data_IF_451175225925
#
_entry.id   IF_451175225925
#
_cell.length_a   1.000
_cell.length_b   1.000
_cell.length_c   1.000
_cell.angle_alpha   90.00
_cell.angle_beta   90.00
_cell.angle_gamma   90.00
#
_symmetry.space_group_name_H-M   'P 1'
#
loop_
_entity.id
_entity.type
_entity.pdbx_description
1 polymer ?
#
# COMPACT_ATOMS: atom_id res chain seq x y z
N UNK A 1 61.30 -11.48 39.01
CA UNK A 1 60.47 -10.53 38.32
C UNK A 1 59.49 -11.19 37.68
N UNK A 2 57.73 -10.90 38.51
CA UNK A 2 56.62 -11.18 37.61
C UNK A 2 56.79 -9.72 37.06
N UNK A 3 56.13 -9.76 35.33
CA UNK A 3 55.55 -9.09 34.35
C UNK A 3 54.18 -9.11 34.27
N UNK A 4 52.92 -8.49 34.88
CA UNK A 4 51.78 -8.80 35.02
C UNK A 4 51.36 -7.70 33.67
N UNK A 5 50.86 -8.83 32.77
CA UNK A 5 49.81 -8.85 31.33
C UNK A 5 48.44 -7.92 32.36
N UNK A 6 48.24 -7.15 32.14
CA UNK A 6 46.74 -6.44 31.75
C UNK A 6 45.99 -6.49 30.50
N UNK A 7 45.10 -7.16 30.21
CA UNK A 7 44.60 -8.06 29.19
C UNK A 7 43.24 -6.61 29.17
N UNK A 8 43.25 -5.43 28.30
CA UNK A 8 42.18 -4.39 28.32
C UNK A 8 41.33 -5.12 27.05
N UNK A 9 39.80 -5.57 27.85
CA UNK A 9 38.45 -6.51 27.15
C UNK A 9 37.92 -4.65 27.03
N UNK A 10 37.75 -4.38 25.74
CA UNK A 10 37.28 -3.54 24.90
C UNK A 10 35.93 -4.10 24.97
N UNK A 11 34.59 -3.50 25.86
CA UNK A 11 33.30 -3.58 25.75
C UNK A 11 32.59 -2.69 24.70
N UNK A 12 32.82 -3.37 23.99
CA UNK A 12 31.85 -2.03 22.81
C UNK A 12 30.40 -2.34 22.98
N UNK A 13 29.77 -1.79 23.98
CA UNK A 13 28.26 -1.35 24.34
C UNK A 13 27.82 -0.82 22.47
N UNK A 14 27.18 -1.92 22.36
CA UNK A 14 25.89 -1.23 21.22
C UNK A 14 24.97 -0.51 21.84
N UNK A 15 25.45 1.20 21.95
CA UNK A 15 23.93 1.96 22.05
C UNK A 15 22.95 1.69 21.46
N UNK A 16 22.17 0.95 21.93
CA UNK A 16 20.66 0.69 21.40
C UNK A 16 20.40 2.25 21.98
N UNK A 17 20.27 3.31 20.62
CA UNK A 17 19.68 4.58 21.16
C UNK A 17 17.64 4.26 20.75
N UNK A 18 17.85 4.07 22.22
CA UNK A 18 15.91 3.97 22.27
C UNK A 18 16.07 5.11 22.51
N UNK A 19 15.08 5.71 21.68
CA UNK A 19 14.93 6.82 21.29
C UNK A 19 13.77 7.31 22.30
N UNK A 20 14.32 8.17 23.40
CA UNK A 20 13.73 8.24 24.77
C UNK A 20 12.56 9.09 23.82
N UNK A 21 11.08 8.62 23.61
CA UNK A 21 9.62 9.38 23.36
C UNK A 21 9.16 10.04 24.23
N UNK A 22 9.71 11.54 24.17
CA UNK A 22 9.50 12.95 25.21
C UNK A 22 7.91 12.38 25.89
N UNK A 23 7.52 12.16 27.04
CA UNK A 23 6.24 12.19 27.41
C UNK A 23 5.54 13.46 27.72
N UNK A 24 4.35 13.37 27.20
CA UNK A 24 3.80 14.80 27.04
C UNK A 24 3.77 15.26 28.49
N UNK A 25 4.05 16.46 28.38
CA UNK A 25 3.93 17.82 30.38
C UNK A 25 2.28 17.08 30.40
N UNK A 26 2.77 17.12 31.99
CA UNK A 26 1.63 17.22 33.01
C UNK A 26 0.17 17.97 32.48
N UNK A 27 0.70 19.26 32.27
CA UNK A 27 -0.11 20.02 31.99
C UNK A 27 -0.93 19.61 30.46
N UNK A 28 -0.36 19.26 29.46
CA UNK A 28 -0.97 19.15 28.04
C UNK A 28 -1.62 17.99 28.01
N UNK A 29 -1.26 17.18 29.07
CA UNK A 29 -2.18 16.18 29.07
C UNK A 29 -3.44 15.98 29.90
N UNK A 30 -3.19 16.90 31.02
CA UNK A 30 -4.35 17.01 31.59
C UNK A 30 -5.65 18.23 30.32
N UNK A 31 -4.94 18.89 29.90
CA UNK A 31 -5.66 19.66 28.98
C UNK A 31 -6.50 18.65 27.89
N UNK A 32 -5.75 18.05 26.65
CA UNK A 32 -6.28 16.83 26.14
C UNK A 32 -7.41 15.89 27.07
N UNK A 33 -6.85 15.65 27.81
CA UNK A 33 -7.88 14.45 28.68
C UNK A 33 -9.16 15.64 29.12
N UNK A 34 -9.64 16.38 29.40
CA UNK A 34 -10.19 17.47 29.43
C UNK A 34 -10.92 17.05 28.43
N UNK A 35 -10.38 17.95 27.29
CA UNK A 35 -10.45 18.30 25.87
C UNK A 35 -11.78 17.11 25.14
N UNK A 36 -11.15 15.84 25.51
CA UNK A 36 -11.94 14.48 24.96
C UNK A 36 -12.80 14.10 25.69
N UNK A 37 -13.08 14.96 26.62
CA UNK A 37 -14.33 14.46 27.32
C UNK A 37 -15.65 15.36 27.41
N UNK A 38 -15.32 16.52 26.74
CA UNK A 38 -16.42 17.46 26.21
C UNK A 38 -16.94 17.15 24.75
N UNK A 39 -18.02 17.42 24.47
CA UNK A 39 -18.70 17.11 23.35
C UNK A 39 -18.57 18.36 22.23
N UNK A 40 -18.20 18.30 21.50
CA UNK A 40 -18.23 19.75 20.15
C UNK A 40 -17.20 21.05 20.54
N UNK A 41 -15.87 20.27 20.91
CA UNK A 41 -14.58 21.50 21.61
C UNK A 41 -14.42 22.05 20.27
N UNK A 42 -14.32 22.77 19.43
CA UNK A 42 -13.18 24.05 19.04
C UNK A 42 -12.14 24.10 19.39
N UNK A 43 -10.77 22.74 18.86
CA UNK A 43 -9.88 23.32 19.29
C UNK A 43 -9.15 24.62 18.52
N UNK A 44 -9.05 24.78 16.89
CA UNK A 44 -9.41 25.77 15.86
C UNK A 44 -9.61 26.64 16.25
N UNK A 45 -8.26 28.13 16.05
CA UNK A 45 -8.88 29.34 16.53
C UNK A 45 -8.44 29.80 18.04
N UNK A 46 -8.36 28.95 18.62
CA UNK A 46 -8.14 29.23 20.22
C UNK A 46 -6.49 28.63 20.01
N UNK A 47 -5.23 29.37 20.07
CA UNK A 47 -3.65 29.68 20.53
C UNK A 47 -3.04 28.33 21.23
N UNK A 48 -3.58 28.47 21.94
CA UNK A 48 -3.42 28.26 23.44
C UNK A 48 -3.83 26.49 23.59
N UNK A 49 -4.82 26.12 23.34
CA UNK A 49 -5.28 24.79 22.98
C UNK A 49 -4.87 24.52 22.17
N UNK A 50 -4.29 24.77 20.77
CA UNK A 50 -4.02 24.20 19.45
C UNK A 50 -2.19 23.55 19.90
N UNK A 51 -1.74 24.66 20.46
CA UNK A 51 -0.27 24.42 20.83
C UNK A 51 0.28 23.66 22.33
N UNK A 52 -1.40 23.08 22.83
CA UNK A 52 -1.30 22.20 23.62
C UNK A 52 -1.59 20.70 23.00
N UNK A 53 -2.49 20.63 22.25
CA UNK A 53 -3.12 19.69 21.83
C UNK A 53 -1.65 19.25 20.50
N UNK A 54 -0.70 19.75 19.63
CA UNK A 54 0.09 19.83 19.32
C UNK A 54 1.44 19.03 19.88
N UNK A 55 1.51 19.72 21.39
CA UNK A 55 2.91 19.42 21.60
C UNK A 55 2.30 18.01 22.58
N UNK A 56 1.23 17.45 22.91
CA UNK A 56 0.46 16.29 23.35
C UNK A 56 0.62 15.48 21.87
N UNK A 57 -0.06 15.81 20.58
CA UNK A 57 0.11 14.97 19.69
C UNK A 57 1.69 14.25 19.31
N UNK A 58 2.73 15.44 19.33
CA UNK A 58 4.38 14.90 19.07
C UNK A 58 4.75 14.02 19.84
N UNK A 59 4.26 14.24 21.33
CA UNK A 59 4.79 12.88 22.56
C UNK A 59 4.26 12.31 21.86
N UNK A 60 2.68 11.74 21.78
CA UNK A 60 1.83 9.92 21.65
C UNK A 60 2.12 10.23 20.20
N UNK A 61 2.66 10.28 19.02
CA UNK A 61 2.98 9.98 17.77
C UNK A 61 3.53 8.57 17.77
N UNK A 62 2.74 8.10 16.59
CA UNK A 62 3.09 6.38 16.43
C UNK A 62 2.42 5.68 17.83
N UNK A 63 1.65 5.99 18.27
CA UNK A 63 0.78 5.43 19.21
C UNK A 63 -1.01 5.45 18.88
N UNK A 64 -1.61 4.38 19.23
CA UNK A 64 -2.77 4.69 18.61
C UNK A 64 -3.89 5.60 19.68
N UNK A 65 -3.31 6.37 20.51
CA UNK A 65 -3.72 7.61 21.11
C UNK A 65 -3.51 9.04 20.26
N UNK A 66 -2.85 9.00 19.28
CA UNK A 66 -2.36 9.74 18.32
C UNK A 66 -3.65 10.06 17.42
N UNK A 67 -4.16 9.04 16.76
CA UNK A 67 -4.92 9.15 15.84
C UNK A 67 -6.96 9.37 16.32
N UNK A 68 -6.56 8.57 17.93
CA UNK A 68 -7.93 9.04 18.75
C UNK A 68 -8.03 10.77 19.25
N UNK A 69 -7.23 11.18 19.13
CA UNK A 69 -7.13 12.25 19.84
C UNK A 69 -7.29 13.45 18.63
N UNK A 70 -6.92 13.18 17.10
CA UNK A 70 -7.01 13.92 16.32
C UNK A 70 -8.65 13.57 15.71
N UNK A 71 -8.76 12.45 15.44
CA UNK A 71 -10.08 12.25 15.41
C UNK A 71 -11.02 13.07 16.22
N UNK A 72 -11.22 12.37 17.43
CA UNK A 72 -12.18 12.82 18.14
C UNK A 72 -12.13 14.38 18.30
N UNK A 73 -11.18 15.50 18.34
CA UNK A 73 -10.85 16.53 18.25
C UNK A 73 -10.90 17.05 16.97
N UNK A 74 -11.24 16.27 16.14
CA UNK A 74 -11.28 16.41 14.80
C UNK A 74 -10.50 17.77 14.15
N UNK A 75 -9.21 17.72 14.84
CA UNK A 75 -7.67 18.25 14.74
C UNK A 75 -6.96 18.59 13.30
N UNK A 76 -7.53 19.40 12.51
CA UNK A 76 -7.23 19.71 11.12
C UNK A 76 -5.38 20.17 11.07
N UNK A 77 -5.34 20.86 12.10
CA UNK A 77 -3.64 21.23 12.31
C UNK A 77 -2.52 20.08 12.14
N UNK A 78 -3.43 18.76 12.00
CA UNK A 78 -2.44 17.87 12.27
C UNK A 78 -2.56 17.39 10.48
N UNK A 79 -2.88 17.98 9.24
CA UNK A 79 -2.90 17.26 7.75
C UNK A 79 -1.68 17.45 7.50
N UNK A 80 -0.53 18.19 7.54
CA UNK A 80 0.57 17.31 6.94
C UNK A 80 1.65 16.24 7.66
N UNK A 81 1.41 16.12 8.82
CA UNK A 81 1.61 15.09 9.68
C UNK A 81 0.80 13.87 9.54
N UNK A 82 -0.33 13.78 9.01
CA UNK A 82 -1.19 12.81 8.26
C UNK A 82 -1.17 12.66 7.34
N UNK A 83 -0.64 13.34 6.34
CA UNK A 83 0.07 13.09 4.95
C UNK A 83 1.70 12.57 5.13
N UNK A 84 2.28 12.65 5.75
CA UNK A 84 3.76 12.17 5.67
C UNK A 84 3.14 10.66 5.76
N UNK A 85 2.28 10.17 6.86
CA UNK A 85 1.84 8.95 7.50
C UNK A 85 1.41 8.28 6.34
N UNK A 86 0.30 8.90 5.69
CA UNK A 86 -0.57 8.19 4.57
C UNK A 86 0.41 7.86 3.47
N UNK A 87 1.49 8.63 2.55
CA UNK A 87 2.59 8.50 1.61
C UNK A 87 3.29 7.33 2.11
N UNK A 88 3.68 6.59 3.64
CA UNK A 88 4.57 5.96 4.19
C UNK A 88 4.64 4.78 3.31
N UNK A 89 5.85 4.33 3.03
CA UNK A 89 6.29 3.22 2.54
C UNK A 89 7.25 2.36 3.45
N UNK A 90 6.75 0.87 4.12
CA UNK A 90 5.37 -0.08 3.25
C UNK A 90 4.39 1.03 4.29
N UNK A 91 3.34 -0.33 3.80
CA UNK A 91 1.98 0.65 3.64
C UNK A 91 1.61 -0.39 5.45
N UNK A 92 1.29 0.74 6.36
CA UNK A 92 0.41 -0.28 7.71
C UNK A 92 -1.06 0.40 7.68
N UNK A 93 -1.63 0.12 8.54
CA UNK A 93 -2.70 0.61 8.99
C UNK A 93 -2.55 2.00 9.45
N UNK A 94 -1.85 2.85 9.84
CA UNK A 94 -1.61 3.64 10.36
C UNK A 94 -1.91 4.47 8.64
N UNK A 95 -1.05 4.52 8.00
CA UNK A 95 -1.10 5.01 6.45
C UNK A 95 -2.77 4.99 6.09
N UNK A 96 -3.27 3.79 6.23
CA UNK A 96 -5.03 4.04 5.42
C UNK A 96 -5.53 4.87 6.79
N UNK A 97 -5.49 4.87 8.00
CA UNK A 97 -6.47 5.75 8.74
C UNK A 97 -5.56 7.16 8.69
N UNK A 98 -4.76 7.60 8.55
CA UNK A 98 -4.25 8.93 8.23
C UNK A 98 -4.92 8.98 6.92
N UNK A 99 -5.05 8.25 5.57
CA UNK A 99 -5.91 8.59 4.73
C UNK A 99 -7.19 8.99 4.89
N UNK A 100 -7.81 7.89 5.85
CA UNK A 100 -9.44 7.95 6.24
C UNK A 100 -9.17 9.72 6.47
N UNK A 101 -8.89 9.89 7.36
CA UNK A 101 -8.97 11.63 8.58
C UNK A 101 -8.79 12.70 7.18
N UNK A 102 -7.51 12.43 6.61
CA UNK A 102 -7.52 13.60 5.79
C UNK A 102 -8.76 13.76 4.67
N UNK A 103 -9.54 12.44 4.47
CA UNK A 103 -10.69 12.85 3.43
C UNK A 103 -11.77 13.19 4.29
N UNK A 104 -11.71 12.78 5.35
CA UNK A 104 -13.14 13.51 7.06
C UNK A 104 -12.99 14.33 6.67
N UNK A 105 -11.64 14.98 6.87
CA UNK A 105 -10.97 16.89 7.09
C UNK A 105 -11.39 17.55 6.21
N UNK A 106 -11.88 16.96 4.97
CA UNK A 106 -12.00 17.99 3.53
C UNK A 106 -10.53 18.52 3.21
N UNK A 107 -9.62 17.58 3.52
CA UNK A 107 -8.33 17.79 2.72
C UNK A 107 -7.39 16.83 1.89
N UNK A 108 -8.80 16.54 1.29
CA UNK A 108 -8.28 15.47 -0.01
C UNK A 108 -7.54 16.05 -1.06
N UNK A 109 -7.48 17.32 -1.11
CA UNK A 109 -6.35 17.87 -1.97
C UNK A 109 -4.76 17.55 -1.84
N UNK A 110 -4.41 17.47 -0.27
CA UNK A 110 -2.84 17.11 -0.05
C UNK A 110 -2.76 15.52 -0.79
N UNK A 111 -3.24 14.71 -0.76
CA UNK A 111 -3.81 13.48 -1.32
C UNK A 111 -3.95 13.45 -2.98
N UNK A 112 -4.41 14.48 -3.90
CA UNK A 112 -4.37 14.55 -4.88
C UNK A 112 -3.43 14.88 -5.05
N UNK A 113 -2.65 16.20 -4.46
CA UNK A 113 -1.38 16.44 -5.14
C UNK A 113 -0.46 15.46 -5.12
N UNK A 114 -0.31 14.42 -4.26
CA UNK A 114 0.59 13.42 -4.00
C UNK A 114 0.28 12.50 -5.32
N UNK A 115 -0.58 12.10 -5.62
CA UNK A 115 -1.09 11.52 -7.06
C UNK A 115 -0.01 11.79 -8.33
N UNK A 116 0.21 13.04 -8.57
CA UNK A 116 1.03 13.84 -9.46
C UNK A 116 2.63 14.10 -8.97
N UNK A 117 2.79 13.25 -7.67
CA UNK A 117 4.06 13.35 -7.70
C UNK A 117 4.93 12.57 -8.26
N UNK A 118 6.39 13.16 -8.69
CA UNK A 118 7.11 12.57 -9.03
C UNK A 118 7.70 11.39 -8.97
N UNK A 119 7.85 10.86 -7.80
CA UNK A 119 8.55 9.84 -7.19
C UNK A 119 7.14 8.91 -7.22
N UNK A 120 7.23 8.00 -8.21
CA UNK A 120 6.53 6.56 -8.38
C UNK A 120 5.89 5.82 -7.20
N UNK A 121 6.87 5.73 -6.44
CA UNK A 121 6.30 5.37 -5.26
C UNK A 121 5.91 5.39 -4.02
N UNK A 122 5.44 7.38 -4.09
CA UNK A 122 4.97 7.98 -3.51
C UNK A 122 3.41 7.88 -3.68
N UNK A 123 3.42 7.66 -5.24
CA UNK A 123 1.88 7.75 -6.01
C UNK A 123 1.55 6.78 -5.89
N UNK A 124 2.18 5.50 -5.54
CA UNK A 124 1.32 3.85 -5.67
C UNK A 124 1.12 4.48 -4.35
N UNK A 125 1.96 4.52 -3.21
CA UNK A 125 1.55 4.46 -1.89
C UNK A 125 0.14 4.96 -1.53
N UNK A 126 0.49 6.36 -1.90
CA UNK A 126 -1.33 7.20 -2.29
C UNK A 126 -2.52 6.67 -2.43
N UNK A 127 -1.91 5.77 -3.67
CA UNK A 127 -3.38 5.00 -4.42
C UNK A 127 -3.61 3.74 -3.39
N UNK A 128 -2.50 3.23 -2.91
CA UNK A 128 -3.08 2.22 -2.02
C UNK A 128 -3.37 2.36 -0.81
N UNK A 129 -3.17 3.70 -0.51
CA UNK A 129 -3.87 3.93 0.70
C UNK A 129 -4.93 4.61 0.88
N UNK A 130 -5.36 5.17 -0.20
CA UNK A 130 -6.76 5.61 -0.78
C UNK A 130 -7.85 5.05 -1.04
N UNK A 131 -7.30 3.15 -1.71
CA UNK A 131 -7.66 1.95 -2.14
C UNK A 131 -8.65 1.30 -1.11
N UNK A 132 -7.63 1.33 0.27
CA UNK A 132 -8.17 0.72 1.57
C UNK A 132 -8.84 1.21 2.18
N UNK A 133 -9.44 2.69 2.41
CA UNK A 133 -10.55 3.47 2.98
C UNK A 133 -11.57 2.79 2.26
N UNK A 134 -12.71 3.26 3.46
CA UNK A 134 -14.09 3.30 3.21
C UNK A 134 -14.80 4.49 3.03
N UNK A 135 -14.12 5.77 2.27
CA UNK A 135 -14.39 6.99 2.36
C UNK A 135 -15.12 7.11 0.56
N UNK A 136 -16.45 7.59 0.97
CA UNK A 136 -16.72 7.76 -0.81
C UNK A 136 -16.11 8.68 -1.77
N UNK A 137 -15.30 9.95 -1.51
CA UNK A 137 -14.59 10.43 -2.09
C UNK A 137 -13.35 9.81 -2.97
N UNK A 138 -13.36 8.43 -2.34
CA UNK A 138 -12.16 7.60 -2.88
C UNK A 138 -12.68 7.51 -4.20
N UNK A 139 -13.63 6.93 -4.79
CA UNK A 139 -14.21 6.61 -6.34
C UNK A 139 -13.58 7.82 -7.12
N UNK A 140 -14.14 8.79 -6.61
CA UNK A 140 -14.12 10.05 -7.24
C UNK A 140 -12.47 10.70 -7.62
N UNK A 141 -11.65 10.38 -6.77
CA UNK A 141 -10.55 10.76 -6.41
C UNK A 141 -10.09 9.74 -7.45
N UNK A 142 -9.98 7.93 -7.42
CA UNK A 142 -9.25 7.33 -8.11
C UNK A 142 -9.81 7.09 -9.55
N UNK A 143 -11.00 7.49 -10.12
CA UNK A 143 -11.58 7.67 -11.31
C UNK A 143 -11.41 8.07 -12.47
N UNK A 144 -10.28 9.00 -12.07
CA UNK A 144 -10.00 10.14 -13.56
C UNK A 144 -8.32 9.42 -14.06
N UNK A 145 -7.37 8.53 -12.62
CA UNK A 145 -6.28 7.89 -12.96
C UNK A 145 -6.61 6.71 -13.97
N UNK A 146 -7.77 5.97 -14.16
CA UNK A 146 -8.02 4.79 -15.03
C UNK A 146 -7.61 4.86 -16.20
N UNK A 147 -8.34 6.22 -16.76
CA UNK A 147 -8.32 6.76 -18.21
C UNK A 147 -7.61 7.53 -18.79
N UNK A 148 -6.29 7.95 -17.75
CA UNK A 148 -5.70 9.13 -17.83
C UNK A 148 -4.20 8.35 -18.37
N UNK A 149 -4.04 8.17 -20.11
CA UNK A 149 -2.85 8.14 -20.52
C UNK A 149 -1.29 8.35 -20.60
N UNK A 150 -1.43 9.52 -19.77
CA UNK A 150 0.01 10.10 -19.49
C UNK A 150 0.52 9.71 -17.91
N UNK A 151 -0.42 8.83 -17.05
CA UNK A 151 0.11 7.52 -15.87
C UNK A 151 0.96 6.79 -16.64
N UNK A 152 1.21 5.77 -15.96
CA UNK A 152 2.18 4.37 -16.34
C UNK A 152 1.03 3.93 -16.11
N UNK A 153 1.35 2.57 -17.04
CA UNK A 153 0.03 1.41 -16.65
C UNK A 153 0.34 0.61 -15.06
N UNK A 154 1.53 0.66 -14.35
CA UNK A 154 1.41 0.50 -13.31
C UNK A 154 0.46 1.26 -12.31
N UNK A 155 0.88 2.88 -12.61
CA UNK A 155 0.13 3.51 -11.87
C UNK A 155 -1.79 3.31 -11.87
N UNK A 156 -2.25 3.12 -13.50
CA UNK A 156 -3.23 3.13 -13.95
C UNK A 156 -3.71 1.73 -13.36
N UNK A 157 -3.10 0.79 -13.50
CA UNK A 157 -3.71 -0.97 -12.96
C UNK A 157 -3.81 -0.60 -10.98
N UNK A 158 -2.98 -0.16 -10.40
CA UNK A 158 -3.37 0.26 -8.90
C UNK A 158 -4.32 1.38 -8.92
N UNK A 159 -5.05 2.37 -10.07
CA UNK A 159 -5.98 2.84 -9.30
C UNK A 159 -7.10 1.84 -9.83
N UNK A 160 -7.52 1.07 -10.98
CA UNK A 160 -8.10 0.14 -11.62
C UNK A 160 -8.36 -0.99 -10.00
N UNK A 161 -7.42 -1.39 -9.33
CA UNK A 161 -7.49 -2.02 -7.91
C UNK A 161 -8.10 -1.47 -7.16
N UNK A 162 -7.99 -0.11 -7.02
CA UNK A 162 -8.77 0.72 -6.12
C UNK A 162 -10.58 1.03 -5.95
N UNK A 163 -10.20 1.61 -7.70
CA UNK A 163 -12.11 2.07 -8.08
C UNK A 163 -13.07 0.77 -7.60
N UNK A 164 -12.34 -0.46 -8.42
CA UNK A 164 -12.82 -1.99 -8.29
C UNK A 164 -13.15 -2.46 -7.08
N UNK A 165 -12.81 -1.80 -5.96
CA UNK A 165 -13.11 -2.18 -4.91
C UNK A 165 -14.95 -2.26 -4.23
N UNK A 166 -15.33 -1.48 -4.85
CA UNK A 166 -17.05 -1.11 -4.61
C UNK A 166 -18.17 -1.37 -5.85
N UNK A 167 -19.59 -1.87 -5.59
CA UNK A 167 -20.21 -2.02 -6.32
C UNK A 167 -20.12 -0.74 -7.57
N UNK A 168 -19.96 0.70 -7.05
CA UNK A 168 -20.36 1.74 -8.12
C UNK A 168 -18.76 2.02 -9.17
N UNK A 169 -17.83 1.47 -7.97
CA UNK A 169 -16.41 1.20 -9.34
C UNK A 169 -16.24 0.12 -10.27
N UNK A 170 -17.18 -0.94 -9.99
CA UNK A 170 -17.13 -2.44 -10.58
C UNK A 170 -18.09 -2.08 -11.84
N UNK A 171 -19.50 -1.18 -11.91
CA UNK A 171 -19.96 -0.50 -12.55
C UNK A 171 -19.37 0.11 -13.54
N UNK A 172 -18.71 1.23 -12.98
CA UNK A 172 -17.87 2.14 -13.80
C UNK A 172 -16.80 1.30 -15.01
N UNK A 173 -16.51 0.49 -14.20
CA UNK A 173 -15.13 -0.74 -14.76
C UNK A 173 -15.07 -1.15 -15.88
N UNK A 174 -16.79 -2.09 -15.67
CA UNK A 174 -17.39 -2.88 -16.59
C UNK A 174 -18.36 -2.01 -17.87
N UNK A 175 -18.45 -0.59 -17.61
CA UNK A 175 -18.87 0.58 -18.75
C UNK A 175 -17.64 0.88 -19.76
N UNK A 176 -16.42 1.13 -18.96
CA UNK A 176 -15.18 1.58 -19.25
C UNK A 176 -14.62 0.34 -20.72
N UNK A 177 -14.91 -0.87 -20.51
CA UNK A 177 -15.13 -1.94 -21.14
C UNK A 177 -15.75 -2.60 -22.10
N UNK A 178 -17.04 -2.28 -21.87
CA UNK A 178 -18.16 -2.04 -23.23
C UNK A 178 -18.11 -0.73 -23.77
N UNK A 179 -17.61 0.00 -23.98
CA UNK A 179 -16.90 1.15 -24.51
C UNK A 179 -15.49 1.41 -25.15
N UNK A 180 -14.88 0.07 -24.45
CA UNK A 180 -13.35 -0.38 -25.25
C UNK A 180 -12.46 1.18 -24.83
N UNK A 181 -12.47 1.35 -23.66
CA UNK A 181 -11.48 2.29 -23.07
C UNK A 181 -10.48 1.68 -22.27
N UNK A 182 -11.04 0.58 -22.27
CA UNK A 182 -9.95 -0.21 -21.52
C UNK A 182 -8.99 -1.10 -22.30
N UNK A 183 -7.72 -0.51 -22.59
CA UNK A 183 -6.54 -1.14 -23.36
C UNK A 183 -5.96 -2.38 -22.81
N UNK A 184 -5.38 -3.33 -24.28
CA UNK A 184 -4.79 -4.64 -23.70
C UNK A 184 -4.33 -4.89 -22.44
N UNK A 185 -3.28 -4.02 -22.31
CA UNK A 185 -2.28 -3.97 -21.03
C UNK A 185 -2.79 -4.06 -19.39
N UNK A 186 -4.21 -3.35 -19.63
CA UNK A 186 -5.27 -3.39 -18.50
C UNK A 186 -5.80 -4.39 -18.09
N UNK A 187 -6.66 -5.33 -19.13
CA UNK A 187 -7.12 -6.19 -18.97
C UNK A 187 -7.20 -7.03 -17.66
N UNK A 188 -6.28 -7.53 -17.58
CA UNK A 188 -5.96 -8.30 -16.20
C UNK A 188 -6.10 -7.65 -15.08
N UNK A 189 -5.58 -6.13 -14.94
CA UNK A 189 -5.85 -5.77 -13.50
C UNK A 189 -7.22 -5.31 -13.37
N UNK A 190 -8.31 -5.13 -14.40
CA UNK A 190 -9.68 -5.12 -14.61
C UNK A 190 -10.57 -6.27 -14.33
N UNK A 191 -9.77 -7.02 -14.85
CA UNK A 191 -10.46 -9.00 -14.88
C UNK A 191 -10.36 -9.00 -13.58
N UNK A 192 -8.88 -8.91 -12.95
CA UNK A 192 -8.82 -9.17 -11.37
C UNK A 192 -10.15 -8.43 -10.36
N UNK A 193 -10.21 -7.38 -10.73
CA UNK A 193 -11.40 -6.70 -9.69
C UNK A 193 -12.44 -6.79 -9.97
N UNK A 194 -12.95 -7.05 -11.23
CA UNK A 194 -14.34 -7.52 -10.97
C UNK A 194 -14.95 -8.99 -11.24
N UNK A 195 -13.78 -10.12 -11.56
CA UNK A 195 -13.87 -11.43 -11.10
C UNK A 195 -13.98 -11.54 -9.33
N UNK A 196 -13.02 -10.47 -8.54
CA UNK A 196 -13.02 -10.79 -7.48
C UNK A 196 -14.33 -10.17 -6.73
N UNK A 197 -15.28 -9.62 -7.56
CA UNK A 197 -16.49 -9.19 -6.77
C UNK A 197 -17.41 -9.90 -6.34
N UNK A 198 -18.05 -9.73 -4.75
CA UNK A 198 -19.14 -10.42 -4.44
C UNK A 198 -20.28 -10.94 -5.56
N UNK A 199 -20.97 -9.73 -6.24
CA UNK A 199 -21.60 -9.28 -6.69
C UNK A 199 -21.51 -10.55 -8.12
N UNK A 200 -22.44 -11.30 -8.24
CA UNK A 200 -22.58 -12.38 -9.54
C UNK A 200 -22.76 -11.42 -10.81
N UNK A 201 -23.79 -10.81 -10.76
CA UNK A 201 -24.06 -10.30 -12.01
C UNK A 201 -22.64 -9.28 -12.47
N UNK A 202 -22.12 -8.75 -11.70
CA UNK A 202 -20.71 -8.13 -12.07
C UNK A 202 -19.91 -9.05 -12.57
N UNK A 203 -19.17 -10.27 -11.85
CA UNK A 203 -18.35 -11.24 -12.37
C UNK A 203 -18.90 -12.11 -13.66
N UNK A 204 -20.51 -12.52 -13.86
CA UNK A 204 -20.87 -12.87 -15.47
C UNK A 204 -20.68 -11.89 -16.45
N UNK A 205 -20.76 -10.71 -16.43
CA UNK A 205 -20.82 -9.43 -17.33
C UNK A 205 -19.45 -8.97 -17.42
N UNK A 206 -18.21 -9.24 -16.54
CA UNK A 206 -17.12 -9.13 -16.81
C UNK A 206 -16.66 -9.91 -18.52
N UNK A 207 -17.34 -11.31 -18.13
CA UNK A 207 -17.17 -12.64 -18.34
C UNK A 207 -17.58 -12.57 -20.50
N UNK A 208 -18.34 -11.48 -20.58
CA UNK A 208 -18.28 -10.96 -21.84
C UNK A 208 -17.17 -10.21 -22.56
N UNK A 209 -16.70 -9.52 -21.93
CA UNK A 209 -15.37 -8.91 -22.04
C UNK A 209 -13.62 -9.55 -21.62
N UNK A 210 -13.18 -9.98 -20.89
CA UNK A 210 -12.53 -10.24 -20.79
C UNK A 210 -12.53 -11.89 -20.30
N UNK A 211 -11.78 -12.63 -20.86
CA UNK A 211 -11.51 -14.35 -20.64
C UNK A 211 -10.45 -14.04 -19.10
N UNK A 212 -10.75 -14.97 -17.91
CA UNK A 212 -9.71 -15.14 -16.88
C UNK A 212 -9.08 -16.00 -17.34
N UNK A 213 -7.79 -15.70 -16.76
CA UNK A 213 -6.37 -16.93 -17.14
C UNK A 213 -6.58 -17.74 -16.85
N UNK A 214 -6.44 -18.95 -17.33
CA UNK A 214 -6.43 -20.42 -17.03
C UNK A 214 -4.95 -21.02 -16.77
N UNK A 215 -5.56 -22.06 -15.85
CA UNK A 215 -4.21 -23.47 -15.92
C UNK A 215 -3.93 -23.99 -17.26
N UNK A 216 -3.18 -25.01 -17.08
CA UNK A 216 -2.55 -25.44 -18.63
C UNK A 216 -3.49 -27.02 -19.03
N UNK A 217 -4.66 -27.07 -17.92
CA UNK A 217 -5.46 -28.03 -18.29
C UNK A 217 -7.05 -27.31 -18.61
N UNK A 218 -6.61 -25.93 -18.65
CA UNK A 218 -7.69 -24.88 -19.09
C UNK A 218 -8.87 -24.84 -18.52
N UNK A 219 -8.64 -24.82 -16.82
CA UNK A 219 -9.47 -24.30 -15.70
C UNK A 219 -9.24 -23.13 -15.77
N UNK A 220 -10.58 -21.76 -15.56
CA UNK A 220 -10.23 -20.43 -14.91
C UNK A 220 -9.20 -20.89 -13.55
N UNK A 221 -8.55 -19.62 -13.86
CA UNK A 221 -7.86 -19.53 -12.08
C UNK A 221 -9.10 -18.57 -11.54
N UNK A 222 -8.80 -18.83 -10.02
CA UNK A 222 -9.26 -17.72 -9.15
C UNK A 222 -8.83 -16.32 -9.32
N UNK A 223 -9.35 -15.34 -8.96
CA UNK A 223 -8.56 -13.80 -8.97
C UNK A 223 -7.62 -14.11 -7.89
N UNK A 224 -6.80 -13.20 -7.86
CA UNK A 224 -5.80 -13.28 -7.15
C UNK A 224 -6.07 -13.22 -5.40
N UNK A 225 -6.95 -12.24 -5.16
CA UNK A 225 -6.74 -12.24 -3.85
C UNK A 225 -7.71 -13.41 -3.12
N UNK A 226 -8.22 -14.18 -4.16
CA UNK A 226 -8.60 -15.89 -3.81
C UNK A 226 -7.32 -16.77 -3.42
N UNK A 227 -6.24 -16.20 -4.65
CA UNK A 227 -5.44 -17.48 -4.60
C UNK A 227 -4.41 -17.10 -3.54
N UNK A 228 -4.19 -15.86 -3.36
CA UNK A 228 -3.28 -14.81 -1.71
C UNK A 228 -3.97 -15.68 -1.02
N UNK A 229 -5.11 -15.83 -0.40
CA UNK A 229 -5.47 -16.28 0.64
C UNK A 229 -5.65 -17.85 0.65
N UNK A 230 -4.68 -18.60 -0.11
CA UNK A 230 -4.69 -20.08 0.03
C UNK A 230 -3.01 -20.02 0.40
N UNK A 231 -3.02 -20.99 1.54
CA UNK A 231 -1.66 -21.42 1.98
C UNK A 231 -0.90 -22.34 1.32
N UNK A 232 0.10 -22.46 1.17
CA UNK A 232 0.99 -23.16 0.16
C UNK A 232 2.04 -24.26 1.31
N UNK A 233 2.72 -25.48 0.57
CA UNK A 233 3.53 -26.30 1.24
C UNK A 233 4.98 -25.76 0.54
N UNK A 234 6.22 -25.31 1.28
CA UNK A 234 7.60 -24.48 1.23
C UNK A 234 8.51 -25.78 0.34
N UNK A 235 8.27 -26.95 0.59
CA UNK A 235 9.11 -27.64 0.13
C UNK A 235 8.73 -28.25 -0.81
N UNK A 236 7.38 -28.25 -1.69
CA UNK A 236 6.62 -28.50 -2.52
C UNK A 236 7.16 -27.28 -3.82
N UNK A 237 7.22 -26.15 -2.99
CA UNK A 237 6.81 -24.68 -3.50
C UNK A 237 8.40 -24.75 -4.50
N UNK A 238 9.34 -25.05 -3.34
CA UNK A 238 10.89 -24.78 -3.63
C UNK A 238 11.14 -26.02 -5.05
N UNK A 239 10.69 -27.07 -5.25
CA UNK A 239 10.72 -27.98 -6.00
C UNK A 239 10.32 -27.68 -7.30
N UNK A 240 8.95 -27.01 -7.23
CA UNK A 240 8.20 -26.22 -8.61
C UNK A 240 9.43 -25.21 -8.89
N UNK A 241 10.01 -24.11 -8.21
CA UNK A 241 10.39 -23.41 -8.41
C UNK A 241 11.71 -23.77 -9.22
N UNK A 242 12.87 -25.08 -9.04
CA UNK A 242 13.73 -25.06 -9.66
C UNK A 242 13.81 -26.01 -10.79
N UNK A 243 12.42 -26.68 -11.00
CA UNK A 243 11.84 -27.45 -11.87
C UNK A 243 11.04 -27.49 -13.22
N UNK A 244 9.53 -27.55 -12.53
CA UNK A 244 8.50 -27.33 -13.33
C UNK A 244 7.92 -26.17 -13.73
N UNK A 245 8.12 -25.08 -12.90
CA UNK A 245 7.71 -23.55 -13.39
C UNK A 245 8.80 -23.01 -13.66
N UNK A 246 10.40 -23.89 -13.76
CA UNK A 246 11.22 -23.17 -14.58
C UNK A 246 11.83 -21.84 -14.14
N UNK A 247 11.12 -21.52 -13.05
CA UNK A 247 12.01 -19.98 -12.70
C UNK A 247 13.53 -20.16 -12.36
N UNK A 248 13.63 -21.00 -11.58
CA UNK A 248 15.28 -20.83 -11.47
C UNK A 248 16.39 -20.69 -12.62
N UNK A 249 15.47 -20.83 -14.03
CA UNK A 249 16.65 -20.66 -15.42
C UNK A 249 17.05 -19.29 -15.01
N UNK A 250 15.82 -17.98 -14.63
CA UNK A 250 16.33 -17.19 -15.11
C UNK A 250 16.66 -16.26 -13.66
N UNK A 251 16.14 -16.76 -12.51
CA UNK A 251 15.96 -16.11 -11.10
C UNK A 251 16.56 -16.98 -10.02
N UNK A 252 17.34 -16.37 -8.95
CA UNK A 252 18.18 -16.64 -8.13
C UNK A 252 17.64 -16.96 -6.68
N UNK A 253 17.53 -17.61 -5.75
CA UNK A 253 16.64 -17.38 -4.50
C UNK A 253 18.00 -18.08 -3.64
N UNK A 254 18.19 -17.73 -2.23
CA UNK A 254 19.18 -18.18 -1.67
C UNK A 254 20.20 -19.01 -2.20
N UNK A 255 21.29 -18.30 -3.55
CA UNK A 255 22.05 -19.13 -3.94
C UNK A 255 21.85 -19.79 -5.03
N UNK A 256 20.62 -20.40 -4.92
CA UNK A 256 20.03 -21.43 -6.01
C UNK A 256 19.54 -20.75 -7.22
N UNK A 257 19.43 -20.98 -8.77
CA UNK A 257 19.16 -20.49 -9.52
C UNK A 257 20.44 -19.38 -10.12
N UNK A 258 19.39 -18.94 -11.50
CA UNK A 258 20.55 -17.83 -12.47
C UNK A 258 20.33 -16.62 -12.31
N UNK A 259 20.86 -16.05 -12.57
CA UNK A 259 21.36 -14.35 -12.31
C UNK A 259 20.62 -13.24 -13.53
N UNK A 260 19.84 -13.95 -14.66
CA UNK A 260 19.40 -14.08 -15.40
C UNK A 260 18.17 -12.02 -15.33
N UNK A 261 17.00 -12.63 -14.51
CA UNK A 261 16.47 -11.95 -13.76
C UNK A 261 16.85 -11.43 -12.42
N UNK A 262 15.88 -10.34 -11.52
CA UNK A 262 16.23 -10.32 -10.18
C UNK A 262 16.27 -11.65 -9.21
N UNK A 263 16.98 -11.00 -8.51
CA UNK A 263 17.04 -12.42 -6.96
C UNK A 263 15.79 -11.97 -6.49
N UNK A 264 15.64 -13.34 -5.93
CA UNK A 264 14.07 -13.23 -5.21
C UNK A 264 14.20 -13.63 -3.89
N UNK A 265 15.47 -13.75 -3.39
CA UNK A 265 15.93 -14.46 -2.48
C UNK A 265 15.28 -13.46 -0.66
N UNK A 266 15.06 -12.39 -1.28
CA UNK A 266 14.53 -11.02 -0.21
C UNK A 266 13.06 -10.82 -0.85
N UNK A 267 12.24 -11.54 -1.57
CA UNK A 267 10.92 -11.22 -2.44
C UNK A 267 9.59 -11.07 -1.12
N UNK A 268 9.69 -11.55 -0.50
CA UNK A 268 8.75 -11.74 0.53
C UNK A 268 8.68 -10.94 1.20
N UNK A 269 9.57 -10.26 1.62
CA UNK A 269 9.69 -8.97 2.99
C UNK A 269 9.74 -7.56 1.75
N UNK A 270 9.75 -7.87 0.28
CA UNK A 270 9.66 -6.36 -0.40
C UNK A 270 8.10 -6.07 -0.78
N UNK A 271 7.25 -7.97 -1.36
CA UNK A 271 6.43 -7.80 -2.23
C UNK A 271 5.46 -8.71 -1.20
N UNK A 272 3.67 -7.82 -0.86
CA UNK A 272 2.60 -8.78 -0.68
C UNK A 272 2.82 -9.90 -1.52
N UNK A 273 1.90 -10.89 -0.93
CA UNK A 273 1.75 -12.37 -1.63
C UNK A 273 0.46 -11.79 -3.03
N UNK A 274 -0.04 -10.99 -3.09
CA UNK A 274 -0.72 -10.95 -3.86
C UNK A 274 -0.02 -9.98 -4.90
N UNK A 275 0.73 -9.14 -5.05
CA UNK A 275 1.68 -8.48 -5.90
C UNK A 275 2.51 -9.46 -6.04
N UNK A 276 2.95 -10.62 -5.99
CA UNK A 276 3.95 -11.85 -6.14
C UNK A 276 3.27 -12.58 -6.92
N UNK A 277 1.81 -13.06 -6.63
CA UNK A 277 0.52 -13.05 -7.84
C UNK A 277 0.60 -12.95 -9.37
N UNK A 278 0.13 -11.12 -9.03
CA UNK A 278 0.22 -10.57 -10.42
C UNK A 278 1.23 -10.67 -10.55
N UNK A 279 2.79 -10.24 -10.29
CA UNK A 279 4.27 -10.77 -10.99
C UNK A 279 4.07 -11.72 -11.52
N UNK A 280 3.56 -12.87 -11.15
CA UNK A 280 3.68 -14.20 -12.18
C UNK A 280 2.57 -14.55 -13.30
N UNK A 281 1.36 -13.88 -12.91
CA UNK A 281 0.38 -13.81 -13.76
C UNK A 281 0.58 -12.60 -14.76
N UNK A 282 0.84 -11.45 -14.31
CA UNK A 282 0.73 -10.32 -15.51
C UNK A 282 2.23 -9.47 -15.47
N UNK A 283 3.29 -10.06 -15.71
CA UNK A 283 4.70 -9.92 -15.76
C UNK A 283 5.24 -8.94 -15.74
N UNK A 284 4.62 -7.84 -16.95
CA UNK A 284 4.66 -6.76 -17.52
C UNK A 284 3.71 -6.07 -16.60
N UNK A 285 3.01 -6.29 -15.65
CA UNK A 285 2.81 -5.19 -14.73
C UNK A 285 3.69 -4.28 -13.84
N UNK A 286 4.45 -4.84 -13.90
CA UNK A 286 5.91 -4.32 -13.06
C UNK A 286 7.31 -4.78 -12.93
N UNK A 287 7.93 -3.83 -14.33
CA UNK A 287 9.07 -4.80 -14.58
C UNK A 287 10.32 -3.84 -13.36
N UNK A 288 11.16 -5.00 -12.55
CA UNK A 288 12.25 -4.41 -11.83
C UNK A 288 12.83 -3.66 -12.58
N UNK A 289 13.78 -2.34 -11.97
CA UNK A 289 14.98 -1.34 -12.78
C UNK A 289 15.91 -2.12 -13.10
N UNK A 290 16.15 -1.55 -14.51
CA UNK A 290 17.96 -2.87 -14.75
C UNK A 290 17.05 -3.93 -15.93
N UNK A 291 15.73 -4.24 -15.49
CA UNK A 291 15.41 -5.42 -15.88
C UNK A 291 14.20 -5.34 -17.13
N UNK A 292 14.46 -4.04 -17.85
CA UNK A 292 13.17 -3.76 -19.10
C UNK A 292 14.23 -4.43 -20.41
N UNK A 293 12.79 -4.84 -21.18
CA UNK A 293 13.58 -5.21 -22.23
C UNK A 293 13.50 -3.97 -23.48
N UNK A 294 14.36 -4.16 -24.17
CA UNK A 294 14.47 -3.49 -25.43
C UNK A 294 14.33 -4.11 -26.77
N UNK A 295 13.48 -3.80 -27.87
CA UNK A 295 13.40 -4.40 -28.85
C UNK A 295 14.84 -3.23 -29.89
N UNK A 296 15.95 -3.96 -30.01
CA UNK A 296 16.97 -3.49 -31.37
C UNK A 296 16.37 -3.58 -32.67
N UNK A 297 15.90 -2.65 -33.31
CA UNK A 297 15.25 -2.66 -34.89
C UNK A 297 15.94 -2.26 -35.88
#
# INVERSE_FOLDING_TARGET
MRILGCIYVLFVGALLSDQCKAQPSTRDKLIVESLLRLDDVMVTGNEKLESAVKRYLNAVKGTPKYFEVIEKLKYQGSATDLLAIAVKTPLDSDSVKAAELLLEFDSEELLIAKLHDSDTAIVNATIQALSRTTHAKTFEILKPLVTDIKLSRQVRSAAISGVGKNLRGQQYLLKLLATEQIPKELQFATGNALFASPDKSVREQATMFIKPPETAGKTPLPPVPVLAAKSGNESIGKTLFANKATCAKCHKVKGQGKEVGPDLSEIGSKLSKSAMYVAILDPSAGISHNYETYSIV
#
